data_IF_951307512342
#
_entry.id   IF_951307512342
#
_cell.length_a   1.000
_cell.length_b   1.000
_cell.length_c   1.000
_cell.angle_alpha   90.00
_cell.angle_beta   90.00
_cell.angle_gamma   90.00
#
_symmetry.space_group_name_H-M   'P 1'
#
loop_
_entity.id
_entity.type
_entity.pdbx_description
1 polymer ?
#
# COMPACT_ATOMS: atom_id res chain seq x y z
N UNK A 1 -32.82 17.31 -1.61
CA UNK A 1 -31.32 16.76 -1.66
C UNK A 1 -31.09 15.48 -2.11
N UNK A 2 -31.90 14.67 -1.55
CA UNK A 2 -31.86 12.89 -2.38
C UNK A 2 -32.16 12.97 -4.07
N UNK A 3 -32.74 13.71 -4.29
CA UNK A 3 -33.19 13.70 -5.95
C UNK A 3 -31.61 14.60 -6.66
N UNK A 4 -30.63 15.29 -6.10
CA UNK A 4 -29.83 15.37 -6.68
C UNK A 4 -28.78 14.64 -6.77
N UNK A 5 -28.50 13.52 -5.31
CA UNK A 5 -27.53 12.88 -5.22
C UNK A 5 -27.94 11.41 -5.97
N UNK A 6 -29.53 10.74 -6.48
CA UNK A 6 -29.55 10.20 -7.72
C UNK A 6 -29.95 10.56 -9.04
N UNK A 7 -29.78 11.78 -9.15
CA UNK A 7 -29.31 12.33 -10.71
C UNK A 7 -27.78 12.70 -11.25
N UNK A 8 -27.00 12.82 -10.27
CA UNK A 8 -25.66 13.07 -10.00
C UNK A 8 -25.40 11.00 -10.11
N UNK A 9 -25.75 10.19 -9.83
CA UNK A 9 -25.46 8.78 -9.46
C UNK A 9 -26.26 8.16 -11.00
N UNK A 10 -27.16 8.80 -11.44
CA UNK A 10 -27.69 7.90 -12.77
C UNK A 10 -26.83 8.96 -14.01
N UNK A 11 -26.25 9.90 -13.76
CA UNK A 11 -25.15 10.87 -14.81
C UNK A 11 -23.86 10.18 -15.11
N UNK A 12 -23.52 10.45 -13.59
CA UNK A 12 -22.14 10.56 -13.76
C UNK A 12 -21.44 8.67 -13.66
N UNK A 13 -22.13 7.76 -12.87
CA UNK A 13 -21.99 6.48 -13.04
C UNK A 13 -21.73 5.60 -14.30
N UNK A 14 -22.73 6.29 -15.02
CA UNK A 14 -22.76 5.12 -16.46
C UNK A 14 -20.80 5.99 -17.36
N UNK A 15 -20.97 7.98 -16.83
CA UNK A 15 -19.79 8.13 -17.91
C UNK A 15 -17.97 7.54 -16.74
N UNK A 16 -18.42 7.28 -15.60
CA UNK A 16 -17.42 6.10 -15.05
C UNK A 16 -17.12 5.10 -15.44
N UNK A 17 -18.56 4.11 -15.79
CA UNK A 17 -18.84 3.16 -16.32
C UNK A 17 -17.93 2.90 -17.52
N UNK A 18 -17.94 3.89 -18.31
CA UNK A 18 -17.64 4.30 -19.85
C UNK A 18 -15.86 4.43 -19.54
N UNK A 19 -15.15 5.35 -18.81
CA UNK A 19 -14.08 5.94 -18.62
C UNK A 19 -13.44 4.34 -18.33
N UNK A 20 -14.02 3.66 -17.69
CA UNK A 20 -13.37 3.01 -16.49
C UNK A 20 -13.26 1.23 -17.70
N UNK A 21 -14.31 1.26 -18.69
CA UNK A 21 -14.28 0.27 -19.98
C UNK A 21 -13.02 0.81 -21.00
N UNK A 22 -12.95 1.65 -21.22
CA UNK A 22 -12.08 2.50 -22.25
C UNK A 22 -10.49 2.73 -21.73
N UNK A 23 -10.24 2.96 -20.23
CA UNK A 23 -9.38 3.40 -19.84
C UNK A 23 -8.41 1.97 -18.90
N UNK A 24 -9.63 1.24 -18.18
CA UNK A 24 -9.09 0.14 -17.75
C UNK A 24 -7.85 -0.53 -18.69
N UNK A 25 -6.61 -0.56 -18.09
CA UNK A 25 -5.91 -1.45 -18.75
C UNK A 25 -5.90 -2.85 -19.08
N UNK A 26 -6.28 -3.41 -20.18
CA UNK A 26 -7.08 -4.98 -20.21
C UNK A 26 -6.02 -6.00 -19.77
N UNK A 27 -4.34 -5.51 -19.87
CA UNK A 27 -3.05 -5.96 -19.14
C UNK A 27 -3.01 -6.10 -17.77
N UNK A 28 -4.26 -6.45 -16.83
CA UNK A 28 -4.08 -6.54 -15.51
C UNK A 28 -3.02 -7.36 -15.27
N UNK A 29 -1.56 -6.95 -14.08
CA UNK A 29 -0.85 -8.49 -13.98
C UNK A 29 -1.45 -8.60 -12.11
N UNK A 30 -1.92 -7.42 -11.58
CA UNK A 30 -2.06 -7.42 -10.13
C UNK A 30 -3.03 -6.20 -9.57
N UNK A 31 -3.72 -6.65 -9.02
CA UNK A 31 -4.79 -5.29 -8.24
C UNK A 31 -4.92 -5.67 -6.96
N UNK A 32 -4.55 -4.45 -5.84
CA UNK A 32 -4.70 -4.99 -4.94
C UNK A 32 -5.57 -3.74 -4.46
N UNK A 33 -6.78 -4.21 -3.68
CA UNK A 33 -7.71 -3.21 -2.93
C UNK A 33 -7.88 -3.37 -1.74
N UNK A 34 -7.39 -2.25 -0.71
CA UNK A 34 -6.95 -2.07 0.72
C UNK A 34 -7.96 -1.65 0.87
N UNK A 35 -9.00 -1.89 2.23
CA UNK A 35 -9.96 -1.30 2.57
C UNK A 35 -9.98 -0.94 4.47
N UNK A 36 -9.67 0.02 4.79
CA UNK A 36 -9.75 0.20 6.33
C UNK A 36 -10.64 -0.10 7.04
N UNK A 37 -11.39 -1.29 7.71
CA UNK A 37 -11.73 -1.29 8.32
C UNK A 37 -11.57 -1.15 9.90
N UNK A 38 -12.35 -0.66 11.13
CA UNK A 38 -12.47 -0.86 12.43
C UNK A 38 -10.88 -1.69 13.23
N UNK A 39 -10.73 -2.71 12.55
CA UNK A 39 -9.65 -3.47 13.60
C UNK A 39 -9.06 -4.51 12.56
N UNK A 40 -9.03 -4.13 11.06
CA UNK A 40 -8.05 -4.66 10.18
C UNK A 40 -8.41 -3.98 8.69
N UNK A 41 -7.41 -4.22 7.90
CA UNK A 41 -7.17 -3.52 6.48
C UNK A 41 -7.43 -5.29 5.88
N UNK A 42 -8.63 -4.90 4.91
CA UNK A 42 -9.18 -5.81 4.27
C UNK A 42 -8.52 -5.45 2.75
N UNK A 43 -7.93 -6.70 2.43
CA UNK A 43 -7.02 -6.48 1.61
C UNK A 43 -7.40 -7.76 0.00
N UNK A 44 -8.25 -7.16 -0.96
CA UNK A 44 -8.31 -8.05 -1.85
C UNK A 44 -7.25 -8.45 -3.31
N UNK A 45 -6.97 -9.22 -3.61
CA UNK A 45 -6.10 -9.27 -4.58
C UNK A 45 -6.98 -9.85 -6.00
N UNK A 46 -6.85 -8.83 -6.87
CA UNK A 46 -6.85 -9.91 -8.25
C UNK A 46 -5.91 -9.83 -9.12
N UNK A 47 -5.74 -11.24 -9.53
CA UNK A 47 -4.91 -11.17 -10.44
C UNK A 47 -5.59 -11.96 -12.01
N UNK A 48 -5.15 -12.10 -12.95
CA UNK A 48 -5.11 -12.28 -14.42
C UNK A 48 -4.66 -13.70 -14.38
N UNK A 49 -3.98 -14.58 -12.94
CA UNK A 49 -3.73 -15.72 -13.43
C UNK A 49 -4.00 -16.10 -11.75
N UNK A 50 -4.16 -17.24 -11.92
CA UNK A 50 -4.98 -18.44 -10.43
C UNK A 50 -4.44 -18.06 -9.11
N UNK A 51 -2.48 -18.89 -9.75
CA UNK A 51 -2.06 -18.73 -8.62
C UNK A 51 -0.33 -17.61 -9.39
N UNK A 52 -0.56 -16.60 -7.94
CA UNK A 52 0.19 -15.58 -8.26
C UNK A 52 2.12 -16.10 -8.05
N UNK A 53 2.60 -16.11 -8.75
CA UNK A 53 4.44 -16.19 -8.95
C UNK A 53 4.72 -15.31 -7.39
N UNK A 54 5.44 -15.69 -6.76
CA UNK A 54 6.26 -15.25 -5.83
C UNK A 54 7.21 -13.47 -6.51
N UNK A 55 7.77 -13.90 -7.67
CA UNK A 55 8.22 -12.46 -8.44
C UNK A 55 7.62 -11.59 -8.59
N UNK A 56 5.91 -11.88 -8.80
CA UNK A 56 4.97 -11.15 -9.65
C UNK A 56 4.51 -10.43 -7.76
N UNK A 57 4.45 -10.57 -6.87
CA UNK A 57 4.07 -10.49 -5.16
C UNK A 57 5.00 -9.67 -5.13
N UNK A 58 6.10 -10.17 -5.40
CA UNK A 58 7.71 -9.02 -4.57
C UNK A 58 7.91 -7.73 -5.45
N UNK A 59 7.82 -7.94 -6.81
CA UNK A 59 8.22 -6.33 -7.89
C UNK A 59 6.45 -5.67 -8.00
N UNK A 60 5.36 -6.47 -7.22
CA UNK A 60 4.23 -5.28 -7.03
C UNK A 60 4.46 -5.01 -5.91
N UNK A 61 4.98 -5.22 -4.74
CA UNK A 61 5.42 -4.85 -3.60
C UNK A 61 6.04 -3.89 -3.87
N UNK A 62 7.58 -3.32 -4.30
CA UNK A 62 8.44 -3.12 -4.41
C UNK A 62 8.45 -1.69 -5.44
N UNK A 63 7.25 -1.91 -6.51
CA UNK A 63 6.60 -0.89 -7.20
C UNK A 63 5.24 0.03 -6.69
N UNK A 64 4.87 -0.66 -5.38
CA UNK A 64 4.17 0.14 -4.62
C UNK A 64 4.90 1.12 -3.34
N UNK A 65 6.20 -0.28 -2.62
CA UNK A 65 6.72 0.98 -1.79
C UNK A 65 7.51 2.17 -2.54
N UNK A 66 7.42 2.10 -3.88
CA UNK A 66 8.64 3.05 -4.78
C UNK A 66 7.40 4.04 -4.98
N UNK A 67 6.01 3.42 -4.89
CA UNK A 67 5.27 4.74 -5.16
C UNK A 67 4.55 5.65 -4.31
N UNK A 68 4.71 4.79 -2.40
CA UNK A 68 4.50 5.41 -1.26
C UNK A 68 5.45 6.37 -1.26
N UNK A 69 6.64 6.55 -1.57
CA UNK A 69 7.85 7.45 -1.21
C UNK A 69 8.32 7.89 -2.16
N UNK A 70 7.32 8.10 -3.53
CA UNK A 70 6.76 9.26 -4.45
C UNK A 70 6.24 10.52 -3.66
N UNK A 71 4.73 10.24 -2.58
CA UNK A 71 4.46 11.35 -1.59
C UNK A 71 5.16 12.22 -1.27
N UNK A 72 6.48 12.16 -0.76
CA UNK A 72 7.27 13.18 -0.48
C UNK A 72 7.16 13.85 0.66
N UNK A 73 6.19 13.09 1.65
CA UNK A 73 5.75 13.91 2.85
C UNK A 73 6.40 12.94 4.07
N UNK A 74 7.69 14.03 4.19
CA UNK A 74 8.31 13.62 5.70
C UNK A 74 8.06 13.26 6.66
N UNK A 75 7.05 13.93 6.80
CA UNK A 75 6.36 13.31 8.35
C UNK A 75 5.59 11.97 8.24
N UNK A 76 6.11 10.97 7.42
CA UNK A 76 5.17 9.47 6.90
C UNK A 76 6.47 9.04 6.64
N UNK A 77 7.35 9.47 5.47
CA UNK A 77 7.74 8.38 4.67
C UNK A 77 9.66 8.08 5.52
N UNK A 78 9.99 9.42 6.09
CA UNK A 78 11.16 8.83 6.70
C UNK A 78 10.86 8.10 8.03
N UNK A 79 9.21 8.15 8.78
CA UNK A 79 9.10 6.87 9.55
C UNK A 79 8.75 5.62 8.84
N UNK A 80 8.06 5.61 8.28
CA UNK A 80 7.99 4.41 7.34
C UNK A 80 9.55 3.83 7.29
N UNK A 81 9.93 3.88 6.22
CA UNK A 81 11.53 4.19 5.78
C UNK A 81 12.44 3.29 7.59
N UNK A 82 12.18 4.12 8.44
CA UNK A 82 13.30 3.73 9.31
C UNK A 82 12.89 2.64 9.98
N UNK A 83 11.62 2.70 9.94
CA UNK A 83 10.49 1.83 10.77
C UNK A 83 11.04 0.23 10.05
N UNK A 84 10.85 0.28 8.73
CA UNK A 84 11.19 -1.07 8.16
C UNK A 84 12.44 -1.59 7.96
N UNK A 85 13.63 -0.46 7.68
CA UNK A 85 15.22 -0.67 8.60
C UNK A 85 15.21 -1.60 9.50
N UNK A 86 14.49 -0.89 10.62
CA UNK A 86 14.50 -1.37 12.08
C UNK A 86 14.04 -2.65 12.12
N UNK A 87 12.41 -3.11 11.55
CA UNK A 87 11.82 -4.36 11.85
C UNK A 87 12.17 -5.62 10.74
N UNK A 88 12.79 -5.15 9.24
CA UNK A 88 13.23 -6.08 8.83
C UNK A 88 14.79 -6.46 9.24
N UNK A 89 16.09 -5.57 10.41
CA UNK A 89 16.62 -6.16 10.75
C UNK A 89 16.78 -6.98 12.05
N UNK A 90 16.08 -6.74 12.57
CA UNK A 90 15.26 -7.26 14.20
C UNK A 90 15.10 -8.53 13.89
N UNK A 91 14.46 -8.30 12.59
CA UNK A 91 13.59 -10.25 11.94
C UNK A 91 12.49 -10.45 13.12
N UNK A 92 11.80 -9.65 13.53
CA UNK A 92 10.16 -9.50 13.99
C UNK A 92 9.42 -9.64 13.10
N UNK A 93 9.03 -10.29 12.60
CA UNK A 93 8.16 -10.42 11.69
C UNK A 93 6.40 -10.71 12.47
N UNK A 94 6.35 -9.38 13.46
CA UNK A 94 5.15 -9.66 14.55
C UNK A 94 3.89 -9.24 14.24
N UNK A 95 2.52 -9.55 14.74
CA UNK A 95 1.38 -9.10 14.82
C UNK A 95 1.31 -7.32 15.15
N UNK A 96 2.24 -7.02 15.82
CA UNK A 96 2.23 -5.93 16.44
C UNK A 96 2.92 -4.65 15.97
N UNK A 97 3.25 -5.10 14.32
CA UNK A 97 4.17 -4.06 13.43
C UNK A 97 3.37 -2.99 13.24
N UNK A 98 2.07 -2.65 12.96
CA UNK A 98 0.88 -2.00 12.31
C UNK A 98 0.99 -1.19 13.86
N UNK A 99 0.80 -1.81 15.34
CA UNK A 99 0.45 -0.45 16.35
C UNK A 99 1.89 0.13 16.72
N UNK A 100 3.15 -0.49 16.72
CA UNK A 100 4.10 0.51 16.21
C UNK A 100 4.35 1.63 15.37
N UNK A 101 3.70 1.04 14.86
CA UNK A 101 3.81 1.86 13.35
C UNK A 101 2.66 2.71 13.27
N UNK A 102 1.96 2.94 14.30
CA UNK A 102 0.50 3.86 14.42
C UNK A 102 1.13 4.67 15.40
N UNK A 103 1.68 4.01 16.90
CA UNK A 103 2.32 4.95 18.04
C UNK A 103 3.45 6.10 17.00
N UNK A 104 4.58 5.37 16.40
CA UNK A 104 5.37 6.15 15.58
C UNK A 104 4.30 7.49 14.97
N UNK A 105 3.80 7.20 14.12
CA UNK A 105 3.39 8.52 13.11
C UNK A 105 2.39 9.64 14.16
N UNK A 106 1.83 8.67 14.92
CA UNK A 106 0.64 9.24 16.01
C UNK A 106 1.60 10.78 17.06
N UNK A 107 3.17 9.93 17.23
CA UNK A 107 3.78 11.04 17.76
C UNK A 107 4.14 12.51 16.66
N UNK A 108 3.85 12.18 16.02
CA UNK A 108 4.59 13.41 14.29
C UNK A 108 3.38 14.03 13.94
N UNK A 109 2.01 13.96 14.61
CA UNK A 109 0.44 14.53 14.65
C UNK A 109 0.65 15.74 15.77
N UNK A 110 0.22 17.36 15.01
CA UNK A 110 0.03 18.43 16.08
C UNK A 110 -1.69 17.66 16.96
N UNK A 111 -1.56 18.51 18.13
CA UNK A 111 -2.58 18.01 19.16
C UNK A 111 -3.98 18.43 18.38
N UNK A 112 -4.48 18.85 17.37
CA UNK A 112 -5.77 18.69 16.52
C UNK A 112 -5.99 17.53 15.85
N UNK A 113 -4.52 17.30 14.79
CA UNK A 113 -4.91 15.91 14.75
C UNK A 113 -4.81 14.71 15.81
N UNK A 114 -3.77 14.96 16.74
CA UNK A 114 -4.02 13.32 17.30
C UNK A 114 -5.73 13.65 17.76
N UNK A 115 -6.37 14.24 18.08
CA UNK A 115 -7.78 14.27 19.09
C UNK A 115 -8.58 14.42 17.80
N UNK A 116 -8.41 14.24 16.33
CA UNK A 116 -9.36 13.90 15.22
C UNK A 116 -8.93 12.13 15.69
N UNK A 117 -7.78 12.16 15.03
CA UNK A 117 -7.07 10.48 15.46
C UNK A 117 -7.62 9.59 16.39
N UNK A 118 -7.80 10.18 17.33
CA UNK A 118 -8.07 9.35 19.00
C UNK A 118 -9.62 9.40 18.56
N UNK A 119 -10.19 10.19 18.20
CA UNK A 119 -11.95 10.20 17.52
C UNK A 119 -12.37 8.96 17.19
N UNK A 120 -11.77 8.77 15.88
CA UNK A 120 -11.76 8.10 15.14
C UNK A 120 -11.04 6.58 14.95
N UNK A 121 -10.25 6.14 15.68
CA UNK A 121 -9.94 5.26 16.21
C UNK A 121 -9.57 4.71 17.47
N UNK A 122 -9.39 5.58 18.64
CA UNK A 122 -9.83 5.49 19.99
C UNK A 122 -11.39 4.74 20.28
N UNK A 123 -12.04 5.65 19.65
CA UNK A 123 -13.34 5.34 20.00
C UNK A 123 -14.55 4.07 19.32
N UNK A 124 -13.75 3.56 18.87
CA UNK A 124 -14.53 1.86 18.33
C UNK A 124 -14.28 1.00 19.00
N UNK A 125 -14.32 0.60 20.03
CA UNK A 125 -13.82 -0.42 21.19
C UNK A 125 -12.77 -0.50 21.55
N UNK A 126 -12.00 0.36 22.24
CA UNK A 126 -10.61 -0.15 22.85
C UNK A 126 -9.38 -0.19 22.34
N UNK A 127 -9.68 -0.70 20.83
CA UNK A 127 -8.58 -1.14 20.16
C UNK A 127 -7.46 0.18 19.29
N UNK A 128 -6.49 0.23 19.02
CA UNK A 128 -5.97 1.25 18.85
C UNK A 128 -5.59 0.59 17.15
N UNK A 129 -6.55 1.62 15.95
CA UNK A 129 -6.34 1.33 14.31
C UNK A 129 -6.03 -0.23 14.05
N UNK A 130 -6.30 0.04 12.72
CA UNK A 130 -6.69 -1.36 11.83
C UNK A 130 -5.22 -2.15 12.15
N UNK A 131 -4.82 -3.36 12.96
CA UNK A 131 -3.64 -4.12 13.68
C UNK A 131 -3.38 -4.91 13.10
N UNK A 132 -4.17 -5.33 11.78
CA UNK A 132 -3.91 -6.90 11.43
C UNK A 132 -4.31 -7.00 9.79
N UNK A 133 -4.20 -7.45 8.98
CA UNK A 133 -4.86 -7.87 6.94
C UNK A 133 -5.65 -8.72 7.50
N UNK A 134 -7.41 -8.55 6.82
CA UNK A 134 -7.75 -10.15 6.62
C UNK A 134 -7.95 -9.92 4.64
N UNK A 135 -8.60 -11.60 4.49
CA UNK A 135 -8.97 -11.59 2.97
C UNK A 135 -10.39 -11.48 3.15
N UNK A 136 -11.28 -11.61 4.29
CA UNK A 136 -12.28 -12.36 4.11
C UNK A 136 -13.34 -10.95 4.27
N UNK A 137 -14.94 -11.29 3.79
CA UNK A 137 -15.44 -9.87 3.38
C UNK A 137 -16.54 -9.44 4.69
N UNK A 138 -16.48 -8.39 5.03
CA UNK A 138 -17.18 -7.98 6.38
C UNK A 138 -17.67 -6.96 6.01
N UNK A 139 -19.19 -6.82 6.38
CA UNK A 139 -20.55 -5.69 6.22
C UNK A 139 -20.15 -4.39 6.64
N UNK A 140 -18.79 -4.02 6.66
CA UNK A 140 -18.62 -3.02 7.47
C UNK A 140 -18.46 -1.20 6.75
N UNK A 141 -18.67 0.00 7.05
CA UNK A 141 -18.31 1.17 6.35
C UNK A 141 -16.54 1.10 6.51
N UNK A 142 -16.06 1.28 5.36
CA UNK A 142 -14.69 1.57 5.48
C UNK A 142 -14.34 3.02 5.83
N UNK A 143 -13.42 2.88 6.25
CA UNK A 143 -12.57 4.66 6.98
C UNK A 143 -11.53 4.90 5.50
N UNK A 144 -10.80 4.07 5.09
CA UNK A 144 -9.93 4.66 3.68
C UNK A 144 -10.07 3.78 2.95
N UNK A 145 -10.02 4.13 1.21
CA UNK A 145 -9.63 2.87 0.42
C UNK A 145 -8.73 3.05 -0.35
N UNK A 146 -7.72 2.46 -0.88
CA UNK A 146 -6.72 1.90 -1.66
C UNK A 146 -6.99 1.20 -2.62
N UNK A 147 -6.31 1.32 -3.68
CA UNK A 147 -5.96 0.02 -4.84
C UNK A 147 -4.69 0.56 -5.35
N UNK A 148 -4.21 -0.52 -5.89
CA UNK A 148 -2.96 -0.29 -6.43
C UNK A 148 -2.75 -1.73 -6.99
N UNK A 149 -2.47 -0.91 -8.47
CA UNK A 149 -3.13 -1.47 -10.24
C UNK A 149 -1.49 -1.91 -10.91
N UNK A 150 -1.09 -2.83 -10.73
CA UNK A 150 0.13 -3.03 -11.93
C UNK A 150 -0.59 -4.06 -13.40
N UNK A 151 -0.07 -2.90 -14.79
CA UNK A 151 -0.28 -3.48 -15.90
C UNK A 151 0.83 -3.60 -16.33
N UNK A 152 0.97 -4.64 -17.60
CA UNK A 152 2.03 -4.77 -18.83
C UNK A 152 1.51 -3.61 -19.64
N UNK A 153 2.16 -2.90 -20.31
CA UNK A 153 2.08 -1.84 -21.18
C UNK A 153 3.51 -2.43 -22.62
N UNK A 154 3.22 -3.09 -23.61
CA UNK A 154 4.32 -3.93 -24.17
C UNK A 154 5.38 -4.37 -23.35
N UNK A 155 6.51 -3.85 -23.53
CA UNK A 155 7.55 -4.73 -22.65
C UNK A 155 7.95 -4.05 -21.50
N UNK A 156 7.12 -2.99 -20.70
CA UNK A 156 7.02 -2.35 -19.53
C UNK A 156 6.13 -2.37 -18.66
N UNK A 157 6.36 -2.32 -17.37
CA UNK A 157 5.14 -2.13 -16.48
C UNK A 157 4.36 -0.74 -15.84
N UNK A 158 3.40 -0.62 -15.99
CA UNK A 158 2.91 0.55 -15.46
C UNK A 158 2.21 0.61 -14.16
N UNK A 159 2.06 1.22 -13.37
CA UNK A 159 1.28 1.15 -12.22
C UNK A 159 0.39 2.48 -12.24
N UNK A 160 -0.76 2.20 -11.37
CA UNK A 160 -1.72 2.90 -11.01
C UNK A 160 -1.82 2.76 -9.16
N UNK A 161 -1.55 3.92 -8.82
CA UNK A 161 -2.35 4.16 -6.85
C UNK A 161 -3.00 5.21 -7.09
N UNK A 162 -4.35 4.65 -6.74
CA UNK A 162 -5.98 5.71 -5.95
C UNK A 162 -5.99 5.38 -4.39
N UNK A 163 -5.82 7.21 -3.86
CA UNK A 163 -6.10 6.61 -2.52
C UNK A 163 -7.69 7.71 -2.30
N UNK A 164 -8.22 6.84 -1.54
CA UNK A 164 -9.48 8.14 -1.18
C UNK A 164 -8.55 9.08 -0.50
N UNK A 165 -9.58 10.39 -0.44
CA UNK A 165 -9.07 11.18 0.34
C UNK A 165 -9.62 11.76 1.95
N UNK A 166 -8.22 11.29 2.88
CA UNK A 166 -8.66 11.09 4.46
C UNK A 166 -7.56 10.95 5.10
N UNK A 167 -7.69 10.39 6.43
CA UNK A 167 -6.53 9.97 7.11
C UNK A 167 -5.33 9.70 6.57
N UNK A 168 -5.22 9.94 5.51
CA UNK A 168 -4.22 9.66 4.54
C UNK A 168 -2.37 9.03 5.49
N UNK A 169 -2.12 10.64 6.14
CA UNK A 169 -0.81 10.45 6.97
C UNK A 169 -1.02 9.38 8.29
N UNK A 170 -2.17 8.62 8.02
CA UNK A 170 -1.87 7.04 9.02
C UNK A 170 -2.59 6.27 8.60
N UNK A 171 -3.48 6.01 7.37
CA UNK A 171 -3.85 4.92 6.96
C UNK A 171 -2.77 4.85 6.02
N UNK A 172 -1.83 5.21 4.82
CA UNK A 172 -0.85 4.96 3.91
C UNK A 172 -0.10 4.38 4.77
N UNK A 173 1.46 4.96 5.88
CA UNK A 173 1.90 4.17 6.45
C UNK A 173 1.42 2.76 6.92
N UNK A 174 0.12 2.64 7.65
CA UNK A 174 -0.17 0.82 8.35
C UNK A 174 -0.86 0.25 7.15
N UNK A 175 -0.99 0.66 5.66
CA UNK A 175 -1.17 -0.08 4.49
C UNK A 175 0.13 -0.57 4.07
N UNK A 176 1.10 0.26 3.97
CA UNK A 176 2.63 0.03 3.88
C UNK A 176 3.03 -1.30 4.56
N UNK A 177 2.67 -1.28 5.37
CA UNK A 177 3.28 -2.04 6.89
C UNK A 177 2.42 -3.31 6.65
N UNK A 178 1.36 -2.98 6.88
CA UNK A 178 0.18 -4.43 6.46
C UNK A 178 -0.22 -5.29 5.16
N UNK A 179 0.78 -4.75 4.17
CA UNK A 179 0.94 -4.97 2.69
C UNK A 179 1.88 -5.82 2.86
N UNK A 180 3.66 -4.96 3.62
CA UNK A 180 4.38 -5.92 3.56
C UNK A 180 4.17 -7.47 4.23
N UNK A 181 3.57 -7.51 5.33
CA UNK A 181 3.34 -8.47 6.32
C UNK A 181 2.86 -9.43 4.98
N UNK A 182 1.33 -8.99 4.78
CA UNK A 182 0.37 -9.57 3.79
C UNK A 182 1.49 -10.34 2.31
N UNK A 183 2.44 -9.47 1.77
CA UNK A 183 2.96 -10.03 0.91
C UNK A 183 4.03 -11.63 1.64
N UNK A 184 4.38 -10.89 2.37
CA UNK A 184 5.77 -12.04 3.22
C UNK A 184 4.69 -13.11 3.43
N UNK A 185 3.81 -13.11 3.85
CA UNK A 185 2.73 -14.50 4.50
C UNK A 185 2.36 -15.28 3.12
N UNK A 186 2.09 -14.41 1.86
CA UNK A 186 1.99 -15.28 0.51
C UNK A 186 2.81 -15.97 -0.06
N UNK A 187 3.95 -15.44 0.02
CA UNK A 187 5.54 -16.42 -0.32
C UNK A 187 4.94 -17.30 -0.42
N UNK A 188 5.54 -18.43 -0.94
CA UNK A 188 5.26 -19.72 -1.28
C UNK A 188 7.07 -20.21 -0.72
N UNK A 189 7.81 -19.10 -1.15
CA UNK A 189 9.41 -20.33 -1.14
C UNK A 189 10.13 -19.04 0.28
N UNK A 190 10.38 -20.05 1.25
CA UNK A 190 11.08 -19.44 2.55
C UNK A 190 12.25 -18.54 1.82
N UNK A 191 13.16 -19.04 1.14
CA UNK A 191 14.32 -18.28 0.37
C UNK A 191 13.75 -16.54 -0.13
N UNK A 192 12.96 -16.54 -0.68
CA UNK A 192 12.09 -15.18 -1.30
C UNK A 192 11.58 -14.43 -0.48
N UNK A 193 11.29 -15.00 0.92
CA UNK A 193 11.09 -13.69 2.17
C UNK A 193 12.22 -13.27 2.63
N UNK A 194 13.60 -14.23 2.37
CA UNK A 194 14.70 -13.15 2.47
C UNK A 194 15.03 -12.52 1.65
N UNK A 195 14.92 -12.76 0.05
CA UNK A 195 15.52 -11.96 -0.61
C UNK A 195 14.36 -10.48 -0.64
N UNK A 196 12.96 -10.77 -0.06
CA UNK A 196 12.00 -9.15 -0.28
C UNK A 196 12.47 -8.57 0.98
N UNK A 197 13.12 -9.28 1.96
CA UNK A 197 13.62 -8.28 2.91
C UNK A 197 14.76 -7.57 2.54
N UNK A 198 15.84 -8.09 2.04
CA UNK A 198 17.30 -7.81 1.63
C UNK A 198 16.70 -6.51 0.38
N UNK A 199 16.03 -6.77 -0.42
CA UNK A 199 15.40 -6.13 -1.73
C UNK A 199 14.82 -4.58 -1.31
N UNK A 200 13.92 -5.11 -0.54
CA UNK A 200 13.78 -3.62 0.31
C UNK A 200 14.61 -2.65 1.50
N UNK A 201 15.69 -3.42 1.90
CA UNK A 201 16.30 -2.84 3.04
C UNK A 201 17.85 -1.43 1.59
N UNK A 202 18.24 -2.69 0.93
CA UNK A 202 18.68 -1.94 -0.41
C UNK A 202 18.24 -0.55 -0.93
N UNK A 203 16.91 -1.02 -1.83
CA UNK A 203 15.90 0.10 -1.99
C UNK A 203 15.44 0.98 -0.91
N UNK A 204 15.31 0.56 0.36
CA UNK A 204 15.49 2.14 0.98
C UNK A 204 16.83 2.52 1.89
N UNK A 205 17.94 1.85 1.76
CA UNK A 205 19.30 2.50 1.99
C UNK A 205 19.57 3.68 0.28
N UNK A 206 19.38 3.38 -0.89
CA UNK A 206 19.23 3.99 -2.01
C UNK A 206 18.14 5.53 -1.86
N UNK A 207 17.12 5.49 -1.16
CA UNK A 207 16.23 6.12 -1.55
C UNK A 207 16.36 7.36 -0.79
N UNK A 208 17.57 7.39 0.37
CA UNK A 208 18.15 8.61 0.65
C UNK A 208 19.23 9.08 -0.09
N UNK A 209 19.65 8.91 -0.96
CA UNK A 209 20.25 9.44 -2.18
C UNK A 209 19.35 9.89 -3.07
N UNK A 210 18.07 9.90 -3.03
CA UNK A 210 17.22 10.29 -4.58
C UNK A 210 16.12 11.24 -3.93
N UNK A 211 16.16 12.53 -4.75
CA UNK A 211 15.05 13.38 -4.49
C UNK A 211 13.96 13.18 -5.17
N UNK A 212 13.08 12.60 -4.00
CA UNK A 212 11.71 12.16 -4.46
C UNK A 212 10.75 13.36 -5.08
N UNK A 213 11.23 14.44 -5.77
CA UNK A 213 10.74 15.60 -6.08
C UNK A 213 11.18 15.45 -7.15
N UNK A 214 11.63 14.96 -7.83
CA UNK A 214 12.68 14.60 -9.27
C UNK A 214 11.57 13.87 -10.21
N UNK A 215 11.34 14.33 -11.18
CA UNK A 215 10.43 13.17 -12.26
C UNK A 215 11.02 12.24 -12.85
N UNK A 216 11.82 11.64 -12.44
CA UNK A 216 12.43 10.51 -12.94
C UNK A 216 12.10 9.75 -12.12
N UNK A 217 12.27 10.05 -10.50
CA UNK A 217 12.15 8.99 -9.80
C UNK A 217 11.30 8.02 -9.64
N UNK A 218 9.61 8.67 -9.98
CA UNK A 218 8.52 8.43 -10.17
C UNK A 218 8.23 7.14 -11.19
N UNK A 219 9.44 6.99 -11.99
CA UNK A 219 9.01 5.61 -12.87
C UNK A 219 9.60 4.70 -12.89
N UNK A 220 10.88 4.60 -11.91
CA UNK A 220 11.72 3.02 -12.54
C UNK A 220 11.78 2.56 -10.70
N UNK A 221 11.60 1.57 -10.89
CA UNK A 221 12.15 0.11 -9.71
C UNK A 221 13.98 0.03 -10.37
N UNK A 222 14.29 0.61 -9.24
CA UNK A 222 15.97 0.39 -9.13
C UNK A 222 16.26 -1.01 -9.91
N UNK A 223 16.15 -1.20 -10.99
CA UNK A 223 16.42 -2.33 -11.95
C UNK A 223 17.33 -3.11 -11.09
N UNK A 224 18.56 -2.65 -11.46
CA UNK A 224 19.90 -3.07 -10.65
C UNK A 224 19.70 -4.25 -9.37
N UNK A 225 18.94 -3.44 -8.43
CA UNK A 225 18.55 -4.34 -7.51
C UNK A 225 17.51 -5.63 -7.64
N UNK A 226 17.23 -5.35 -8.63
CA UNK A 226 16.02 -6.28 -9.11
C UNK A 226 17.15 -7.46 -9.94
N UNK A 227 17.62 -6.92 -10.49
CA UNK A 227 18.42 -8.05 -11.11
C UNK A 227 19.76 -8.58 -10.36
N UNK A 228 20.25 -8.02 -9.39
CA UNK A 228 21.11 -8.47 -8.48
C UNK A 228 20.41 -9.26 -7.59
N UNK A 229 19.28 -9.55 -7.12
CA UNK A 229 18.43 -10.28 -6.48
C UNK A 229 17.96 -11.64 -7.18
N UNK A 230 17.88 -11.77 -8.32
CA UNK A 230 17.49 -12.81 -9.22
C UNK A 230 15.98 -12.43 -9.56
N UNK A 231 15.47 -11.53 -9.61
CA UNK A 231 13.70 -11.08 -9.70
C UNK A 231 13.88 -10.57 -11.10
N UNK A 232 13.35 -11.43 -12.10
CA UNK A 232 12.86 -11.14 -13.33
C UNK A 232 11.28 -10.89 -13.11
N UNK A 233 10.73 -9.76 -14.24
CA UNK A 233 9.99 -8.83 -14.58
C UNK A 233 9.32 -9.58 -16.00
#
# INVERSE_FOLDING_TARGET
MHILKTLFAILIKPIILVVDLLFKPKNNLLEWHMNFEPFFMKIKTKSNKDVMSDNLLITSFLLYLSRYFFICDNRQTDIVRNFFINEIKAGEGSLLISLSMYDLIHTTLNDAEKNIADKIFISFVGSRVPAIYSEEEFEKRSFGKYSFLVCKDGDKLRTYLNFSLGLDIILLPLSTVLLYVFVASKLQNKNNKKILKNVILQMLEMHDKVNCKSLSVSKELPIEILKNNGIVI
#
